data_IF_861011960228
#
_entry.id   IF_861011960228
#
_cell.length_a   1.000
_cell.length_b   1.000
_cell.length_c   1.000
_cell.angle_alpha   90.00
_cell.angle_beta   90.00
_cell.angle_gamma   90.00
#
_symmetry.space_group_name_H-M   'P 1'
#
loop_
_entity.id
_entity.type
_entity.pdbx_description
1 polymer ?
#
# COMPACT_ATOMS: atom_id res chain seq x y z
N UNK A 1 18.07 -61.86 -57.84
CA UNK A 1 17.54 -60.81 -57.53
C UNK A 1 16.81 -59.11 -57.61
N UNK A 2 16.52 -58.91 -56.22
CA UNK A 2 16.78 -58.44 -55.15
C UNK A 2 16.08 -57.93 -54.25
N UNK A 3 16.20 -58.79 -52.93
CA UNK A 3 14.79 -58.05 -51.80
C UNK A 3 15.58 -56.17 -51.70
N UNK A 4 14.79 -55.83 -51.82
CA UNK A 4 14.44 -54.88 -51.24
C UNK A 4 13.98 -54.62 -49.79
N UNK A 5 14.49 -54.58 -48.30
CA UNK A 5 14.16 -53.86 -47.50
C UNK A 5 14.08 -52.64 -47.40
N UNK A 6 12.84 -52.24 -46.79
CA UNK A 6 12.93 -50.62 -46.40
C UNK A 6 13.13 -50.66 -44.71
N UNK A 7 14.09 -49.65 -44.57
CA UNK A 7 14.98 -49.23 -42.80
C UNK A 7 13.78 -48.05 -42.81
N UNK A 8 13.05 -48.16 -41.87
CA UNK A 8 12.04 -47.01 -41.01
C UNK A 8 13.33 -46.38 -40.55
N UNK A 9 13.47 -44.99 -40.92
CA UNK A 9 14.27 -43.83 -40.33
C UNK A 9 13.28 -42.98 -39.59
N UNK A 10 13.05 -42.90 -37.96
CA UNK A 10 12.36 -42.42 -37.39
C UNK A 10 13.25 -40.74 -36.96
N UNK A 11 12.81 -40.15 -37.52
CA UNK A 11 13.30 -38.62 -37.20
C UNK A 11 12.84 -37.95 -35.74
N UNK A 12 13.69 -37.69 -34.73
CA UNK A 12 13.57 -37.44 -33.61
C UNK A 12 13.73 -35.70 -33.87
N UNK A 13 12.73 -34.74 -33.66
CA UNK A 13 12.98 -33.68 -33.71
C UNK A 13 13.50 -33.09 -32.10
N UNK A 14 14.35 -33.15 -31.81
CA UNK A 14 14.86 -32.11 -30.48
C UNK A 14 14.29 -30.60 -30.64
N UNK A 15 13.03 -29.92 -29.80
CA UNK A 15 13.03 -29.33 -30.10
C UNK A 15 13.82 -28.08 -28.69
N UNK A 16 15.16 -27.99 -28.93
CA UNK A 16 15.89 -26.91 -28.17
C UNK A 16 14.90 -25.54 -27.83
N UNK A 17 14.07 -25.51 -26.98
CA UNK A 17 13.48 -23.92 -26.45
C UNK A 17 14.13 -23.96 -25.72
N UNK A 18 15.12 -22.62 -26.13
CA UNK A 18 16.11 -21.87 -25.41
C UNK A 18 14.96 -20.68 -25.04
N UNK A 19 14.60 -21.02 -23.92
CA UNK A 19 13.64 -19.98 -23.05
C UNK A 19 14.95 -18.90 -22.98
N UNK A 20 14.71 -17.50 -23.90
CA UNK A 20 15.64 -16.07 -23.44
C UNK A 20 14.36 -15.39 -22.48
N UNK A 21 15.23 -15.75 -20.98
CA UNK A 21 15.11 -15.02 -20.25
C UNK A 21 14.73 -13.62 -20.65
N UNK A 22 13.76 -12.88 -20.82
CA UNK A 22 13.83 -11.42 -20.86
C UNK A 22 14.65 -10.65 -20.07
N UNK A 23 15.76 -10.50 -19.85
CA UNK A 23 16.61 -9.16 -19.52
C UNK A 23 15.91 -7.91 -19.18
N UNK A 24 15.44 -7.31 -18.52
CA UNK A 24 14.94 -5.99 -18.46
C UNK A 24 16.23 -4.76 -18.82
N UNK A 25 15.89 -4.76 -20.13
CA UNK A 25 16.65 -3.98 -20.70
C UNK A 25 17.07 -2.42 -19.78
N UNK A 26 18.07 -2.35 -19.59
CA UNK A 26 18.65 -1.20 -18.47
C UNK A 26 18.47 0.24 -19.30
N UNK A 27 17.66 0.78 -18.15
CA UNK A 27 16.42 1.94 -18.33
C UNK A 27 17.08 3.39 -19.30
N UNK A 28 18.62 3.28 -18.53
CA UNK A 28 19.64 4.37 -18.51
C UNK A 28 20.37 4.16 -20.00
N UNK A 29 20.58 2.57 -20.73
CA UNK A 29 20.72 2.71 -21.71
C UNK A 29 20.04 2.91 -22.90
N UNK A 30 18.99 2.52 -22.60
CA UNK A 30 17.57 3.25 -23.82
C UNK A 30 17.37 4.58 -23.94
N UNK A 31 17.39 5.53 -22.78
CA UNK A 31 17.52 6.59 -22.80
C UNK A 31 18.48 7.16 -24.07
N UNK A 32 20.00 6.37 -23.40
CA UNK A 32 20.67 7.24 -24.37
C UNK A 32 20.54 6.48 -25.49
N UNK A 33 20.17 5.73 -25.82
CA UNK A 33 19.60 5.36 -27.86
C UNK A 33 19.13 6.04 -28.35
N UNK A 34 17.86 6.65 -27.49
CA UNK A 34 16.96 7.65 -28.15
C UNK A 34 18.20 8.97 -28.27
N UNK A 35 18.96 9.08 -27.59
CA UNK A 35 19.40 10.43 -27.53
C UNK A 35 20.31 10.69 -29.24
N UNK A 36 20.83 9.85 -29.65
CA UNK A 36 21.79 9.93 -30.82
C UNK A 36 20.58 9.96 -31.51
N UNK A 37 19.75 10.11 -31.79
CA UNK A 37 18.44 10.26 -32.61
C UNK A 37 17.91 11.71 -33.60
N UNK A 38 18.08 12.04 -34.19
CA UNK A 38 17.39 13.14 -34.83
C UNK A 38 16.29 13.74 -34.64
N UNK A 39 16.29 15.26 -34.30
CA UNK A 39 15.70 15.49 -32.80
C UNK A 39 13.62 15.17 -33.53
N UNK A 40 13.42 14.59 -34.40
CA UNK A 40 11.82 14.17 -34.75
C UNK A 40 11.88 12.87 -34.19
N UNK A 41 12.66 11.71 -34.47
CA UNK A 41 12.63 10.69 -33.99
C UNK A 41 13.28 10.50 -32.55
N UNK A 42 13.99 11.42 -31.89
CA UNK A 42 14.23 11.63 -30.68
C UNK A 42 13.17 11.68 -30.19
N UNK A 43 12.36 12.86 -30.14
CA UNK A 43 10.68 13.29 -29.83
C UNK A 43 9.84 11.61 -29.48
N UNK A 44 10.01 10.97 -30.79
CA UNK A 44 8.97 9.91 -30.38
C UNK A 44 9.50 9.01 -29.90
N UNK A 45 10.84 8.69 -30.13
CA UNK A 45 11.66 7.38 -29.14
C UNK A 45 11.62 7.88 -27.77
N UNK A 46 11.65 9.18 -26.87
CA UNK A 46 11.83 9.70 -25.54
C UNK A 46 9.99 8.98 -25.33
N UNK A 47 9.27 9.45 -26.24
CA UNK A 47 7.65 9.64 -25.98
C UNK A 47 7.28 7.82 -25.79
N UNK A 48 7.68 6.97 -26.57
CA UNK A 48 7.29 5.64 -26.82
C UNK A 48 8.21 5.04 -25.60
N UNK A 49 9.40 5.87 -25.11
CA UNK A 49 10.01 5.07 -23.75
C UNK A 49 8.92 5.30 -22.38
N UNK A 50 8.41 6.84 -22.56
CA UNK A 50 7.60 7.41 -21.65
C UNK A 50 6.28 6.18 -21.34
N UNK A 51 5.93 5.87 -21.99
CA UNK A 51 4.71 5.27 -22.46
C UNK A 51 4.99 3.54 -21.64
N UNK A 52 6.23 3.45 -22.20
CA UNK A 52 6.78 2.12 -21.71
C UNK A 52 6.97 2.01 -20.63
N UNK A 53 8.11 3.48 -19.89
CA UNK A 53 8.20 3.76 -18.79
C UNK A 53 7.21 4.21 -17.47
N UNK A 54 6.00 4.59 -18.22
CA UNK A 54 4.97 4.33 -17.51
C UNK A 54 4.86 3.37 -16.47
N UNK A 55 5.20 2.87 -15.27
CA UNK A 55 5.20 1.69 -14.43
C UNK A 55 3.80 1.39 -15.11
N UNK A 56 3.67 0.32 -15.57
CA UNK A 56 2.41 -1.07 -15.10
C UNK A 56 2.77 -0.19 -13.79
N UNK A 57 1.04 -0.08 -13.64
CA UNK A 57 0.83 0.53 -12.23
C UNK A 57 0.57 -0.35 -11.61
N UNK A 58 1.16 -1.05 -10.93
CA UNK A 58 1.14 -1.53 -10.55
C UNK A 58 0.08 -2.43 -9.31
N UNK A 59 -0.59 -3.34 -10.38
CA UNK A 59 -2.17 -3.07 -10.30
C UNK A 59 -2.53 -2.55 -8.80
N UNK A 60 -3.02 -1.66 -8.34
CA UNK A 60 -3.65 -1.39 -7.16
C UNK A 60 -4.22 -2.06 -7.40
N UNK A 61 -3.73 -3.09 -6.32
CA UNK A 61 -5.04 -4.69 -6.55
C UNK A 61 -6.35 -4.34 -6.10
N UNK A 62 -7.32 -4.33 -6.81
CA UNK A 62 -8.59 -3.57 -6.55
C UNK A 62 -9.44 -4.35 -5.62
N UNK A 63 -8.86 -5.29 -5.65
CA UNK A 63 -8.91 -6.20 -4.13
C UNK A 63 -8.90 -5.71 -2.92
N UNK A 64 -7.84 -4.99 -2.85
CA UNK A 64 -7.35 -4.18 -1.39
C UNK A 64 -7.92 -2.47 -1.08
N UNK A 65 -8.89 -2.41 -0.40
CA UNK A 65 -9.42 -0.95 -0.09
C UNK A 65 -8.08 -0.16 0.25
N UNK A 66 -6.69 -0.86 0.63
CA UNK A 66 -5.48 -0.08 1.55
C UNK A 66 -4.52 0.36 0.13
N UNK A 67 -4.26 1.68 0.20
CA UNK A 67 -3.16 2.51 -0.77
C UNK A 67 -2.07 2.04 -0.02
N UNK A 68 -0.47 1.30 0.08
CA UNK A 68 0.57 1.36 0.63
C UNK A 68 1.35 1.51 0.00
N UNK A 69 1.88 3.16 0.71
CA UNK A 69 3.04 3.29 -0.17
C UNK A 69 4.63 3.12 1.04
N UNK A 70 5.65 3.18 0.57
CA UNK A 70 6.56 3.03 1.33
C UNK A 70 8.26 3.35 0.45
N UNK A 71 8.62 4.45 1.78
CA UNK A 71 9.81 5.40 1.55
C UNK A 71 10.99 5.12 2.46
N UNK A 72 11.66 5.76 1.85
CA UNK A 72 13.09 5.54 3.09
C UNK A 72 13.11 7.30 3.42
N UNK A 73 13.51 7.50 4.57
CA UNK A 73 13.76 9.14 4.70
C UNK A 73 15.27 9.45 4.28
N UNK A 74 15.44 10.15 3.54
CA UNK A 74 16.60 10.40 3.24
C UNK A 74 17.29 11.37 3.59
N UNK A 75 17.31 11.57 5.01
CA UNK A 75 17.94 12.13 6.06
C UNK A 75 18.65 11.35 7.48
N UNK A 76 18.50 10.16 7.29
CA UNK A 76 18.26 8.98 8.46
C UNK A 76 18.15 7.64 7.58
N UNK A 77 18.13 7.51 6.74
CA UNK A 77 17.39 6.08 5.87
C UNK A 77 16.68 5.53 7.08
N UNK A 78 15.97 5.81 7.61
CA UNK A 78 14.72 5.11 7.84
C UNK A 78 13.46 4.86 7.52
N UNK A 79 13.29 3.41 7.65
CA UNK A 79 12.16 3.07 6.45
C UNK A 79 10.74 3.66 7.24
N UNK A 80 10.35 4.77 5.82
CA UNK A 80 8.90 5.07 6.69
C UNK A 80 8.06 4.08 5.38
N UNK A 81 6.32 3.74 5.90
CA UNK A 81 5.81 3.08 5.86
C UNK A 81 4.16 3.89 5.50
N UNK A 82 3.19 4.00 4.70
CA UNK A 82 2.35 4.95 4.83
C UNK A 82 0.69 4.04 4.57
N UNK A 83 0.12 3.50 5.02
CA UNK A 83 -0.80 2.51 4.50
C UNK A 83 -2.01 3.79 4.52
N UNK A 84 -3.26 3.99 3.52
CA UNK A 84 -4.32 4.71 3.74
C UNK A 84 -5.83 3.66 3.15
N UNK A 85 -6.80 4.48 3.52
CA UNK A 85 -8.38 3.84 3.10
C UNK A 85 -8.91 4.85 3.39
N UNK A 86 -10.15 5.46 2.40
CA UNK A 86 -10.99 6.73 2.42
C UNK A 86 -12.30 5.58 2.89
N UNK A 87 -13.35 7.10 3.55
CA UNK A 87 -14.42 6.80 3.94
C UNK A 87 -15.72 6.16 3.07
N UNK A 88 -16.13 5.39 3.24
CA UNK A 88 -16.93 4.35 2.52
C UNK A 88 -18.32 5.06 1.74
N UNK A 89 -18.65 6.05 2.40
CA UNK A 89 -19.70 7.01 2.04
C UNK A 89 -19.35 7.66 0.72
N UNK A 90 -18.32 8.70 1.08
CA UNK A 90 -18.16 10.05 0.21
C UNK A 90 -16.63 10.26 0.50
N UNK A 91 -15.95 9.47 0.91
CA UNK A 91 -14.56 9.81 0.98
C UNK A 91 -13.72 11.15 1.34
N UNK A 92 -14.44 11.48 1.51
CA UNK A 92 -14.24 13.12 2.57
C UNK A 92 -13.28 13.09 3.70
N UNK A 93 -13.20 12.00 4.34
CA UNK A 93 -12.67 11.37 5.15
C UNK A 93 -11.30 10.49 4.92
N UNK A 94 -10.13 10.40 5.31
CA UNK A 94 -8.91 9.60 5.09
C UNK A 94 -8.51 8.60 6.66
N UNK A 95 -9.10 7.90 6.84
CA UNK A 95 -7.41 6.75 7.85
C UNK A 95 -6.42 6.56 6.91
N UNK A 96 -5.15 6.83 7.97
CA UNK A 96 -3.97 7.21 7.83
C UNK A 96 -3.18 6.37 8.92
N UNK A 97 -2.33 4.69 8.42
CA UNK A 97 -1.33 4.37 9.43
C UNK A 97 -0.18 4.55 8.70
N UNK A 98 0.68 5.15 9.97
CA UNK A 98 1.88 5.52 9.08
C UNK A 98 3.29 5.39 10.17
N UNK A 99 4.36 4.86 9.76
CA UNK A 99 5.22 4.67 10.28
C UNK A 99 6.55 4.86 9.95
N UNK A 100 6.97 5.72 10.95
CA UNK A 100 8.68 5.83 10.67
C UNK A 100 9.39 6.37 12.09
N UNK A 101 10.87 4.93 11.49
CA UNK A 101 11.52 5.01 12.75
C UNK A 101 11.14 4.02 13.68
N UNK A 102 10.58 3.13 13.38
CA UNK A 102 9.62 2.23 14.64
C UNK A 102 8.58 2.94 15.54
N UNK A 103 8.05 4.19 15.17
CA UNK A 103 7.02 4.53 15.55
C UNK A 103 5.64 4.48 14.35
N UNK A 104 4.70 4.29 15.03
CA UNK A 104 3.42 4.20 14.49
C UNK A 104 2.22 4.82 14.69
N UNK A 105 1.85 5.29 13.93
CA UNK A 105 0.53 6.23 14.14
C UNK A 105 -0.81 6.04 13.17
N UNK A 106 -1.70 6.50 14.14
CA UNK A 106 -3.23 5.47 13.16
C UNK A 106 -3.95 7.50 13.72
N UNK A 107 -4.37 7.95 11.95
CA UNK A 107 -4.76 9.41 12.24
C UNK A 107 -5.92 9.19 11.07
N UNK A 108 -6.51 10.28 11.35
CA UNK A 108 -7.92 10.77 10.61
C UNK A 108 -7.49 12.10 9.88
N UNK A 109 -7.81 12.42 8.48
CA UNK A 109 -7.49 13.41 7.80
C UNK A 109 -8.70 13.79 6.69
N UNK A 110 -9.33 14.96 6.56
CA UNK A 110 -10.58 15.54 6.01
C UNK A 110 -10.95 16.85 5.72
N UNK A 111 -11.20 17.37 4.95
CA UNK A 111 -11.60 19.02 4.69
C UNK A 111 -12.15 19.50 5.72
N UNK A 112 -12.96 18.85 6.55
CA UNK A 112 -13.82 19.08 7.74
C UNK A 112 -12.99 19.32 9.17
N UNK A 113 -11.54 18.53 9.04
CA UNK A 113 -10.79 18.66 10.13
C UNK A 113 -10.24 19.35 9.96
N UNK A 114 -9.97 20.44 11.15
CA UNK A 114 -9.47 21.79 11.45
C UNK A 114 -8.31 21.54 12.21
N UNK A 115 -7.56 22.19 11.68
CA UNK A 115 -5.96 22.09 12.95
C UNK A 115 -5.37 20.75 12.87
N UNK A 116 -5.15 20.59 14.27
CA UNK A 116 -3.56 19.59 14.61
C UNK A 116 -4.06 18.64 15.52
N UNK A 117 -5.73 18.44 15.62
CA UNK A 117 -5.82 17.39 16.46
C UNK A 117 -6.26 17.80 17.83
N UNK A 118 -5.81 18.95 18.54
CA UNK A 118 -5.78 19.34 19.70
C UNK A 118 -7.53 19.75 19.99
N UNK A 119 -8.15 19.18 21.31
CA UNK A 119 -9.36 19.01 21.61
C UNK A 119 -10.48 18.18 21.16
N UNK A 120 -9.78 17.39 19.95
CA UNK A 120 -10.94 16.14 19.49
C UNK A 120 -11.24 15.35 20.40
N UNK A 121 -12.19 14.56 20.27
CA UNK A 121 -12.64 13.52 20.99
C UNK A 121 -12.79 12.31 20.00
N UNK A 122 -12.37 10.99 20.03
CA UNK A 122 -12.34 10.22 18.78
C UNK A 122 -13.66 9.22 19.48
N UNK A 123 -14.27 8.75 19.26
CA UNK A 123 -15.00 7.18 19.31
C UNK A 123 -14.68 6.80 18.15
N UNK A 124 -14.64 4.89 18.53
CA UNK A 124 -14.91 4.18 17.33
C UNK A 124 -15.67 3.66 17.47
N UNK A 125 -16.43 2.11 16.58
CA UNK A 125 -17.21 1.27 16.74
C UNK A 125 -16.81 0.20 15.40
N UNK A 126 -16.48 -0.89 16.03
CA UNK A 126 -17.12 -2.11 14.76
C UNK A 126 -17.77 -2.82 14.81
N UNK A 127 -18.19 -2.89 14.02
CA UNK A 127 -19.56 -3.37 12.75
C UNK A 127 -20.83 -2.79 13.81
N UNK A 128 -21.38 -3.30 14.21
CA UNK A 128 -22.40 -2.99 15.19
C UNK A 128 -22.73 -2.94 16.55
N UNK A 129 -20.93 -3.25 17.06
CA UNK A 129 -20.40 -3.36 18.17
C UNK A 129 -20.48 -1.69 18.84
N UNK A 130 -20.13 -1.73 20.21
CA UNK A 130 -20.13 -0.54 21.04
C UNK A 130 -19.45 -0.10 20.80
N UNK A 131 -19.64 1.56 20.94
CA UNK A 131 -18.65 2.60 20.74
C UNK A 131 -17.44 2.53 21.67
N UNK A 132 -16.24 2.67 21.42
CA UNK A 132 -14.97 2.51 22.69
C UNK A 132 -14.64 3.98 22.23
N UNK A 133 -14.60 4.80 23.21
CA UNK A 133 -13.87 6.21 23.22
C UNK A 133 -12.10 6.15 23.46
N UNK A 134 -11.42 6.53 22.78
CA UNK A 134 -9.93 6.88 22.59
C UNK A 134 -9.21 7.97 22.72
N UNK A 135 -8.11 8.50 23.26
CA UNK A 135 -7.52 9.57 23.55
C UNK A 135 -6.78 9.97 22.31
N UNK A 136 -7.06 11.35 22.04
CA UNK A 136 -6.73 11.82 20.77
C UNK A 136 -5.68 12.66 21.11
N UNK A 137 -4.94 12.57 20.20
CA UNK A 137 -3.66 13.47 20.13
C UNK A 137 -3.29 14.49 18.73
N UNK A 138 -2.13 15.26 18.54
CA UNK A 138 -1.59 16.16 17.44
C UNK A 138 -0.91 14.56 16.93
N UNK A 139 -1.16 14.31 15.19
CA UNK A 139 -0.82 13.87 14.87
C UNK A 139 1.20 14.19 14.19
N UNK A 140 1.90 12.82 14.04
CA UNK A 140 3.56 13.60 14.38
C UNK A 140 4.23 14.22 12.82
N UNK A 141 2.86 13.93 11.75
CA UNK A 141 3.21 14.50 10.34
C UNK A 141 2.05 14.59 9.66
N UNK A 142 1.56 16.02 9.07
CA UNK A 142 0.76 16.52 8.53
C UNK A 142 -0.40 17.22 9.46
N UNK A 143 -1.72 17.29 8.79
CA UNK A 143 -2.88 17.76 9.65
C UNK A 143 -3.84 16.55 9.97
N UNK A 144 -5.03 16.94 10.84
CA UNK A 144 -5.55 15.59 11.13
C UNK A 144 -5.89 15.24 12.47
N UNK A 145 -6.45 14.05 12.96
CA UNK A 145 -6.16 13.66 14.70
C UNK A 145 -5.79 12.55 14.69
N UNK A 146 -5.14 12.41 15.37
CA UNK A 146 -4.03 10.77 15.65
C UNK A 146 -4.94 9.93 17.04
N UNK A 147 -4.33 9.11 17.39
CA UNK A 147 -5.08 8.02 18.48
C UNK A 147 -3.64 8.10 19.05
N UNK A 148 -4.10 8.87 20.55
CA UNK A 148 -3.03 8.55 21.91
C UNK A 148 -2.86 7.15 22.23
N UNK A 149 -1.52 6.55 21.94
CA UNK A 149 -1.23 5.61 22.85
C UNK A 149 -0.50 4.39 21.67
N UNK A 150 -0.77 3.02 21.68
CA UNK A 150 -0.68 2.33 21.02
C UNK A 150 -1.19 1.92 19.87
N UNK A 151 -0.66 2.36 19.05
CA UNK A 151 -1.35 2.48 17.57
C UNK A 151 -1.09 0.95 17.00
N UNK A 152 -0.65 0.12 17.08
CA UNK A 152 0.05 -1.13 16.82
C UNK A 152 -0.75 -2.51 17.34
N UNK A 153 -0.91 -2.22 18.61
CA UNK A 153 -1.87 -2.51 19.19
C UNK A 153 -3.55 -2.38 19.10
N UNK A 154 -3.57 -1.47 18.46
CA UNK A 154 -5.35 -0.90 18.19
C UNK A 154 -5.37 -1.50 17.05
N UNK A 155 -4.57 -1.78 15.94
CA UNK A 155 -4.01 -2.07 15.07
C UNK A 155 -4.90 -3.89 14.51
N UNK A 156 -4.04 -4.51 16.42
CA UNK A 156 -3.92 -6.05 16.06
C UNK A 156 -5.28 -6.21 16.56
N UNK A 157 -5.63 -5.68 17.60
CA UNK A 157 -7.24 -5.83 17.74
C UNK A 157 -8.32 -5.78 16.51
N UNK A 158 -7.51 -4.82 16.14
CA UNK A 158 -9.38 -4.89 14.71
C UNK A 158 -9.05 -5.83 14.09
N UNK A 159 -10.62 -6.50 13.67
CA UNK A 159 -10.64 -7.79 12.71
C UNK A 159 -10.88 -7.35 11.65
N UNK A 160 -10.12 -8.14 10.33
CA UNK A 160 -9.88 -8.39 8.93
C UNK A 160 -11.64 -8.23 8.31
N UNK A 161 -11.73 -7.37 7.15
CA UNK A 161 -13.49 -7.53 6.62
C UNK A 161 -14.34 -6.90 7.69
N UNK A 162 -13.77 -6.42 8.51
CA UNK A 162 -15.08 -5.41 9.57
C UNK A 162 -15.59 -4.25 8.75
N UNK A 163 -16.04 -3.41 9.59
CA UNK A 163 -16.91 -2.22 9.12
C UNK A 163 -15.98 -1.39 10.63
N UNK A 164 -15.16 0.05 10.30
CA UNK A 164 -14.49 0.69 11.06
C UNK A 164 -15.64 2.06 11.32
N UNK A 165 -16.83 2.21 12.51
CA UNK A 165 -17.13 3.57 12.03
C UNK A 165 -16.63 4.12 13.01
N UNK A 166 -16.35 5.37 12.93
CA UNK A 166 -15.38 6.87 13.71
C UNK A 166 -16.35 7.40 13.77
N UNK A 167 -16.28 8.56 14.90
CA UNK A 167 -17.32 9.45 14.97
C UNK A 167 -16.06 10.31 15.62
N UNK A 168 -15.66 11.57 15.47
CA UNK A 168 -15.12 12.83 15.94
C UNK A 168 -15.90 13.96 15.97
N UNK A 169 -16.00 14.30 17.46
CA UNK A 169 -16.30 16.16 17.88
C UNK A 169 -15.41 16.46 19.08
N UNK A 170 -15.23 18.13 18.13
CA UNK A 170 -14.26 18.78 18.88
C UNK A 170 -15.27 20.21 19.79
N UNK A 171 -15.70 19.78 20.40
CA UNK A 171 -16.02 20.58 21.84
C UNK A 171 -17.69 20.69 21.39
N UNK A 172 -17.90 22.15 21.35
CA UNK A 172 -19.31 22.73 20.74
C UNK A 172 -19.40 22.37 19.19
N UNK A 173 -18.34 22.21 18.55
CA UNK A 173 -18.66 21.96 16.78
C UNK A 173 -19.61 21.07 16.66
N UNK A 174 -19.53 21.11 15.02
CA UNK A 174 -20.32 20.01 14.51
C UNK A 174 -19.05 18.90 14.17
N UNK A 175 -19.84 17.20 14.45
CA UNK A 175 -18.72 16.19 14.99
C UNK A 175 -18.95 15.68 13.13
N UNK A 176 -17.85 14.78 13.06
CA UNK A 176 -17.68 14.47 11.80
C UNK A 176 -17.74 12.88 11.93
N UNK A 177 -18.46 12.19 11.25
CA UNK A 177 -18.83 11.03 11.17
C UNK A 177 -17.80 9.81 9.73
N UNK A 178 -17.40 9.10 10.16
CA UNK A 178 -16.93 8.61 8.68
C UNK A 178 -17.21 6.63 9.12
N UNK A 179 -16.95 5.75 8.14
CA UNK A 179 -17.49 4.38 7.92
C UNK A 179 -15.68 3.92 6.64
N UNK A 180 -15.39 3.07 7.90
CA UNK A 180 -13.74 2.38 6.67
C UNK A 180 -14.34 0.96 6.88
N UNK A 181 -13.90 0.76 5.95
CA UNK A 181 -14.05 -0.75 5.51
C UNK A 181 -12.53 -1.29 5.87
N UNK A 182 -12.30 -2.04 6.49
CA UNK A 182 -11.32 -3.14 6.46
C UNK A 182 -10.88 -4.05 5.79
N UNK A 183 -11.57 -4.72 5.26
CA UNK A 183 -11.14 -5.44 4.05
C UNK A 183 -9.32 -5.33 3.72
N UNK A 184 -9.15 -6.60 3.62
CA UNK A 184 -7.72 -6.54 3.10
C UNK A 184 -6.79 -6.09 4.58
N UNK A 185 -7.34 -5.66 5.24
CA UNK A 185 -6.29 -5.48 6.73
C UNK A 185 -5.42 -6.56 7.13
N UNK A 186 -5.81 -7.26 6.94
CA UNK A 186 -4.52 -8.84 7.12
C UNK A 186 -3.23 -8.47 6.60
N UNK A 187 -3.68 -8.17 4.91
CA UNK A 187 -2.57 -7.87 4.03
C UNK A 187 -1.41 -6.55 4.27
N UNK A 188 -2.45 -5.60 5.05
CA UNK A 188 -1.96 -4.24 5.36
C UNK A 188 -1.10 -4.38 6.56
N UNK A 189 -1.76 -5.26 7.52
CA UNK A 189 -0.68 -5.18 8.63
C UNK A 189 0.47 -6.21 8.39
N UNK A 190 0.44 -6.99 7.85
CA UNK A 190 1.81 -7.94 7.35
C UNK A 190 2.51 -7.11 6.83
N UNK A 191 2.45 -6.21 5.50
CA UNK A 191 3.00 -5.47 5.43
C UNK A 191 3.72 -4.18 5.95
N UNK A 192 2.49 -3.74 7.11
CA UNK A 192 2.96 -2.50 7.52
C UNK A 192 4.44 -2.98 8.72
N UNK A 193 3.69 -4.50 9.03
CA UNK A 193 4.84 -5.04 10.12
C UNK A 193 6.09 -5.39 9.67
N UNK A 194 6.17 -5.79 8.34
CA UNK A 194 7.22 -5.99 7.46
C UNK A 194 8.62 -5.06 7.35
N UNK A 195 7.42 -4.42 7.34
CA UNK A 195 8.53 -2.57 6.81
C UNK A 195 8.49 -1.55 8.00
N UNK A 196 7.61 -1.87 8.94
CA UNK A 196 7.64 -0.73 10.50
C UNK A 196 8.73 -1.80 11.51
N UNK A 197 8.39 -2.95 11.30
CA UNK A 197 9.58 -3.98 12.26
C UNK A 197 8.54 -3.70 13.83
N UNK A 198 6.69 -3.64 13.53
CA UNK A 198 6.02 -4.01 14.70
C UNK A 198 6.77 -5.59 14.85
N UNK A 199 6.16 -5.23 16.59
CA UNK A 199 6.71 -6.31 17.25
C UNK A 199 5.51 -7.91 16.91
N UNK A 200 5.95 -8.91 16.68
CA UNK A 200 4.95 -10.38 16.05
C UNK A 200 3.93 -10.36 17.44
N UNK A 201 2.84 -10.44 17.21
CA UNK A 201 1.60 -11.05 18.27
C UNK A 201 2.06 -12.06 19.37
N UNK A 202 3.30 -12.17 20.12
CA UNK A 202 3.78 -13.87 20.92
C UNK A 202 2.31 -14.29 21.36
N UNK A 203 1.94 -14.90 20.86
CA UNK A 203 0.96 -15.82 20.96
C UNK A 203 1.35 -16.79 22.68
N UNK A 204 1.33 -16.08 23.75
CA UNK A 204 1.14 -16.39 25.01
C UNK A 204 0.52 -17.96 25.35
N UNK A 205 1.20 -18.82 25.11
CA UNK A 205 0.44 -20.04 25.77
C UNK A 205 0.21 -20.02 26.86
N UNK A 206 -1.29 -20.01 27.26
CA UNK A 206 -2.41 -20.13 28.62
C UNK A 206 -1.46 -21.17 29.14
N UNK A 207 -1.46 -20.78 30.50
CA UNK A 207 -1.47 -21.49 31.68
C UNK A 207 -2.18 -22.49 32.12
#
# INVERSE_FOLDING_TARGET
MTRIAAPLLAAIAVVNGVALAQGVEDPMAQLRACSELQREARLECLDRLSHAAAPTRREVSKANNWTISETTSPVDYSPIATATTSDSVDSSMKLSIRCRGGRTELSFTGPAISGRGDGYAISYRINDGQPVQVAATVPAAGSGVAVAGDAVRLLQALPDNAVLAVHLSRGAGAAQDATFSLAGLDRMRARMAAVCKWPLAVARPGN
#
